data_IF_188982748082
#
_entry.id   IF_188982748082
#
_cell.length_a   1.000
_cell.length_b   1.000
_cell.length_c   1.000
_cell.angle_alpha   90.00
_cell.angle_beta   90.00
_cell.angle_gamma   90.00
#
_symmetry.space_group_name_H-M   'P 1'
#
loop_
_entity.id
_entity.type
_entity.pdbx_description
1 polymer ?
#
# COMPACT_ATOMS: atom_id res chain seq x y z
N UNK A 1 34.08 10.02 -43.47
CA UNK A 1 32.85 9.46 -42.86
C UNK A 1 32.27 8.13 -42.86
N UNK A 2 32.64 7.03 -43.56
CA UNK A 2 32.45 5.50 -43.47
C UNK A 2 33.48 5.12 -42.64
N UNK A 3 35.03 5.69 -42.49
CA UNK A 3 35.77 5.27 -41.43
C UNK A 3 35.20 5.16 -39.56
N UNK A 4 34.32 6.54 -39.43
CA UNK A 4 33.68 6.69 -38.33
C UNK A 4 32.96 5.92 -37.76
N UNK A 5 31.99 5.68 -38.92
CA UNK A 5 30.90 4.69 -38.66
C UNK A 5 31.05 3.37 -38.49
N UNK A 6 32.60 3.13 -38.74
CA UNK A 6 33.22 1.39 -38.48
C UNK A 6 33.47 0.97 -37.18
N UNK A 7 34.36 2.86 -36.58
CA UNK A 7 34.84 2.69 -35.59
C UNK A 7 32.78 2.35 -34.49
N UNK A 8 32.16 3.33 -34.72
CA UNK A 8 30.81 3.05 -33.81
C UNK A 8 30.81 1.53 -33.85
N UNK A 9 30.64 0.94 -34.97
CA UNK A 9 29.77 -0.36 -35.18
C UNK A 9 30.88 -1.73 -34.36
N UNK A 10 32.41 -0.56 -34.30
CA UNK A 10 33.22 -1.86 -33.35
C UNK A 10 32.91 -1.42 -31.98
N UNK A 11 32.44 -0.60 -31.43
CA UNK A 11 32.41 0.07 -30.42
C UNK A 11 30.84 -0.97 -29.94
N UNK A 12 30.23 -0.76 -30.80
CA UNK A 12 28.73 -1.85 -30.39
C UNK A 12 28.77 -3.17 -30.44
N UNK A 13 30.33 -3.54 -31.40
CA UNK A 13 30.53 -4.87 -31.17
C UNK A 13 31.74 -5.16 -30.04
N UNK A 14 32.27 -4.33 -29.57
CA UNK A 14 32.65 -4.63 -28.01
C UNK A 14 31.59 -4.75 -26.88
N UNK A 15 30.75 -4.37 -26.84
CA UNK A 15 29.25 -4.48 -26.03
C UNK A 15 28.77 -5.74 -25.77
N UNK A 16 29.11 -6.94 -26.94
CA UNK A 16 29.01 -8.29 -26.84
C UNK A 16 29.78 -9.02 -25.65
N UNK A 17 30.45 -8.36 -24.81
CA UNK A 17 31.47 -9.16 -23.86
C UNK A 17 31.48 -7.91 -22.32
N UNK A 18 30.08 -7.49 -21.96
CA UNK A 18 29.99 -7.26 -20.80
C UNK A 18 29.64 -7.57 -19.69
N UNK A 19 30.13 -8.29 -18.69
CA UNK A 19 29.54 -9.05 -17.38
C UNK A 19 28.35 -8.19 -17.01
N UNK A 20 27.95 -8.75 -15.82
CA UNK A 20 26.67 -8.10 -14.99
C UNK A 20 27.54 -7.22 -14.43
N UNK A 21 27.53 -5.97 -14.75
CA UNK A 21 28.21 -4.59 -14.12
C UNK A 21 27.23 -4.31 -13.01
N UNK A 22 27.20 -4.61 -11.81
CA UNK A 22 26.54 -4.19 -10.82
C UNK A 22 26.34 -2.85 -10.43
N UNK A 23 25.38 -1.87 -10.98
CA UNK A 23 25.13 -0.50 -10.60
C UNK A 23 25.25 -0.08 -9.39
N UNK A 24 26.28 0.82 -8.89
CA UNK A 24 26.54 1.53 -7.88
C UNK A 24 25.30 2.39 -7.56
N UNK A 25 25.00 2.73 -6.10
CA UNK A 25 24.03 3.10 -5.55
C UNK A 25 24.28 4.40 -5.99
N UNK A 26 24.73 5.18 -6.30
CA UNK A 26 24.98 6.72 -6.84
C UNK A 26 24.14 6.62 -8.44
N UNK A 27 24.35 5.38 -9.20
CA UNK A 27 24.03 5.35 -10.65
C UNK A 27 22.47 5.16 -10.34
N UNK A 28 22.32 4.29 -9.92
CA UNK A 28 20.71 4.11 -9.48
C UNK A 28 19.81 5.33 -9.31
N UNK A 29 20.46 5.96 -8.00
CA UNK A 29 19.54 7.04 -7.79
C UNK A 29 19.89 8.13 -9.18
N UNK A 30 20.71 7.83 -9.56
CA UNK A 30 20.83 9.09 -11.35
C UNK A 30 19.64 8.52 -11.90
N UNK A 31 19.66 7.09 -12.34
CA UNK A 31 18.51 6.95 -12.95
C UNK A 31 17.27 7.23 -12.39
N UNK A 32 16.63 7.27 -11.29
CA UNK A 32 15.85 7.27 -10.75
C UNK A 32 15.09 9.29 -10.95
N UNK A 33 16.53 10.24 -10.55
CA UNK A 33 16.51 11.07 -11.17
C UNK A 33 16.23 11.51 -12.65
N UNK A 34 16.78 10.52 -13.68
CA UNK A 34 16.17 10.95 -14.83
C UNK A 34 14.86 10.54 -15.21
N UNK A 35 14.56 9.16 -14.92
CA UNK A 35 13.06 8.45 -15.13
C UNK A 35 12.08 9.34 -14.48
N UNK A 36 12.63 9.85 -14.05
CA UNK A 36 11.26 11.16 -12.87
C UNK A 36 11.66 12.90 -12.95
N UNK A 37 11.76 12.93 -14.10
CA UNK A 37 11.87 14.31 -14.47
C UNK A 37 12.87 15.33 -13.70
N UNK A 38 13.96 14.92 -13.35
CA UNK A 38 15.05 15.38 -11.89
C UNK A 38 15.18 16.36 -12.34
N UNK A 39 15.11 17.36 -13.69
CA UNK A 39 15.45 18.73 -13.85
C UNK A 39 14.51 19.92 -13.01
N UNK A 40 12.96 18.78 -13.48
CA UNK A 40 11.85 19.59 -13.17
C UNK A 40 10.86 19.06 -11.48
N UNK A 41 12.09 18.18 -10.63
CA UNK A 41 11.91 18.35 -9.04
C UNK A 41 11.56 19.74 -8.34
N UNK A 42 10.84 19.91 -7.43
CA UNK A 42 11.25 20.95 -6.51
C UNK A 42 12.40 21.11 -5.88
N UNK A 43 13.21 20.16 -5.28
CA UNK A 43 14.76 19.91 -5.03
C UNK A 43 15.34 19.12 -5.53
N UNK A 44 16.04 19.89 -6.27
CA UNK A 44 17.11 19.04 -7.32
C UNK A 44 18.21 18.52 -6.55
N UNK A 45 18.72 17.79 -7.19
CA UNK A 45 20.18 17.41 -6.90
C UNK A 45 20.94 17.59 -7.82
N UNK A 46 22.27 18.69 -7.13
CA UNK A 46 23.02 18.45 -8.05
C UNK A 46 24.12 16.67 -8.09
N UNK A 47 24.14 16.80 -9.63
CA UNK A 47 24.46 15.22 -9.55
C UNK A 47 26.07 15.19 -9.95
N UNK A 48 26.85 16.70 -10.10
CA UNK A 48 28.40 16.82 -9.98
C UNK A 48 28.62 16.35 -8.31
N UNK A 49 27.86 16.50 -7.32
CA UNK A 49 28.47 16.43 -5.97
C UNK A 49 27.93 15.10 -5.70
N UNK A 50 29.07 14.68 -4.93
CA UNK A 50 28.51 13.51 -3.94
C UNK A 50 27.18 13.07 -2.91
N UNK A 51 26.94 11.94 -3.86
CA UNK A 51 24.99 11.51 -3.25
C UNK A 51 25.05 12.05 -1.69
N UNK A 52 25.83 11.74 -0.49
CA UNK A 52 25.85 12.58 0.76
C UNK A 52 25.53 14.11 0.65
N UNK A 53 25.26 14.50 -0.38
CA UNK A 53 24.82 15.63 -0.86
C UNK A 53 23.40 16.13 -0.79
N UNK A 54 22.93 15.35 -1.47
CA UNK A 54 21.45 15.30 -2.38
C UNK A 54 20.39 15.02 -0.98
N UNK A 55 19.57 16.04 -1.40
CA UNK A 55 18.28 16.12 -0.25
C UNK A 55 17.72 14.82 -0.20
N UNK A 56 17.23 14.41 0.56
CA UNK A 56 16.30 13.42 0.98
C UNK A 56 17.31 12.21 0.86
N UNK A 57 18.60 11.73 0.96
CA UNK A 57 19.66 10.79 0.69
C UNK A 57 20.22 10.72 2.13
N UNK A 58 20.01 9.50 2.59
CA UNK A 58 21.02 8.74 3.60
C UNK A 58 21.84 7.48 3.50
N UNK A 59 22.97 8.00 3.65
CA UNK A 59 24.33 7.02 3.02
C UNK A 59 25.02 6.27 4.53
N UNK A 60 25.16 5.08 4.23
CA UNK A 60 26.14 4.32 5.09
C UNK A 60 27.02 3.51 5.07
N UNK A 61 28.46 3.32 5.09
CA UNK A 61 29.22 2.81 4.36
C UNK A 61 28.57 2.88 2.35
N UNK A 62 29.09 4.04 2.55
CA UNK A 62 28.73 4.40 0.61
C UNK A 62 27.52 3.67 0.48
N UNK A 63 26.51 2.59 1.26
CA UNK A 63 25.49 2.00 0.63
C UNK A 63 24.08 3.45 1.62
N UNK A 64 23.08 3.51 0.23
CA UNK A 64 22.01 4.56 0.49
C UNK A 64 21.29 3.32 1.21
N UNK A 65 20.56 4.01 2.69
CA UNK A 65 19.87 3.33 3.45
C UNK A 65 18.35 4.09 3.57
N UNK A 66 18.64 5.30 3.15
CA UNK A 66 16.73 5.58 3.28
C UNK A 66 17.17 6.56 1.65
N UNK A 67 15.28 6.95 1.36
CA UNK A 67 15.39 7.55 -0.01
C UNK A 67 13.85 8.35 0.64
N UNK A 68 14.42 9.68 0.90
CA UNK A 68 12.99 10.35 1.33
C UNK A 68 12.63 11.52 -0.02
N UNK A 69 11.84 11.53 -0.72
CA UNK A 69 11.77 12.24 -1.90
C UNK A 69 10.33 12.70 -2.30
N UNK A 70 9.55 12.40 -0.89
CA UNK A 70 8.27 13.00 -0.86
C UNK A 70 7.94 14.81 -1.50
N UNK A 71 6.71 15.01 -1.86
CA UNK A 71 6.46 16.33 -1.88
C UNK A 71 6.88 16.61 -3.07
N UNK A 72 7.90 16.22 -4.13
CA UNK A 72 9.00 16.43 -4.97
C UNK A 72 8.81 16.69 -6.55
N UNK A 73 7.38 16.85 -6.59
CA UNK A 73 7.46 16.50 -7.85
C UNK A 73 7.68 15.75 -8.80
N UNK A 74 7.64 14.59 -8.26
CA UNK A 74 8.55 13.45 -9.54
C UNK A 74 7.32 13.01 -10.57
N UNK A 75 7.53 12.98 -11.68
CA UNK A 75 6.96 13.08 -12.69
C UNK A 75 7.45 11.31 -13.70
N UNK A 76 6.71 10.57 -13.84
CA UNK A 76 7.83 9.63 -14.41
C UNK A 76 7.02 7.85 -13.95
N UNK A 77 7.78 6.93 -14.20
CA UNK A 77 7.69 5.72 -13.85
C UNK A 77 8.83 5.50 -12.68
N UNK A 78 8.32 4.76 -11.84
CA UNK A 78 9.08 3.95 -11.07
C UNK A 78 10.32 3.51 -11.30
N UNK A 79 11.67 3.20 -11.65
CA UNK A 79 12.40 2.06 -12.16
C UNK A 79 12.77 1.02 -11.51
N UNK A 80 13.11 0.22 -12.24
CA UNK A 80 13.22 -1.22 -11.45
C UNK A 80 14.77 -1.23 -11.01
N UNK A 81 15.47 -0.80 -11.28
CA UNK A 81 16.83 -0.48 -10.65
C UNK A 81 16.60 0.25 -9.20
N UNK A 82 15.86 0.71 -8.67
CA UNK A 82 15.61 0.72 -7.06
C UNK A 82 16.06 -0.68 -6.57
N UNK A 83 14.84 -1.49 -6.85
CA UNK A 83 15.27 -3.02 -6.01
C UNK A 83 16.73 -3.35 -6.07
N UNK A 84 17.77 -2.92 -6.72
CA UNK A 84 19.33 -2.77 -6.84
C UNK A 84 19.82 -2.01 -5.33
N UNK A 85 19.59 -1.54 -4.70
CA UNK A 85 19.64 -0.70 -3.66
C UNK A 85 19.44 -1.82 -2.26
N UNK A 86 20.24 -2.76 -1.75
CA UNK A 86 20.07 -3.88 -1.05
C UNK A 86 20.16 -3.13 0.45
N UNK A 87 20.58 -2.34 1.40
CA UNK A 87 20.51 -1.87 2.08
C UNK A 87 19.70 -0.83 2.83
N UNK A 88 18.65 -0.81 1.29
CA UNK A 88 17.79 0.17 1.61
C UNK A 88 16.48 -0.05 2.88
N UNK A 89 16.00 0.46 3.45
CA UNK A 89 15.36 0.57 4.65
C UNK A 89 14.25 1.45 4.34
N UNK A 90 14.18 2.69 3.87
CA UNK A 90 12.97 3.59 4.24
C UNK A 90 13.32 4.17 2.78
N UNK A 91 12.08 4.15 1.89
CA UNK A 91 11.98 4.38 0.70
C UNK A 91 10.23 5.55 0.83
N UNK A 92 10.56 6.31 0.92
CA UNK A 92 9.48 7.32 0.45
C UNK A 92 9.36 8.39 -0.56
N UNK A 93 8.19 7.85 -1.67
CA UNK A 93 7.27 9.07 -2.79
C UNK A 93 6.59 9.13 -2.42
N UNK A 94 6.06 9.54 -1.31
CA UNK A 94 4.44 10.04 -0.85
C UNK A 94 4.92 11.37 -1.95
N UNK A 95 3.40 11.43 -2.35
CA UNK A 95 3.08 12.99 -2.57
C UNK A 95 3.52 13.08 -4.31
N UNK A 96 3.87 12.48 -5.10
CA UNK A 96 4.43 12.75 -6.24
C UNK A 96 3.48 12.31 -7.38
N UNK A 97 3.59 12.83 -8.37
CA UNK A 97 2.93 12.10 -9.77
C UNK A 97 3.63 11.19 -10.58
N UNK A 98 4.02 10.36 -10.07
CA UNK A 98 4.35 8.78 -10.47
C UNK A 98 2.96 7.96 -11.14
N UNK A 99 3.67 7.08 -12.24
CA UNK A 99 3.14 6.72 -12.78
C UNK A 99 2.96 5.43 -13.23
N UNK A 100 2.00 4.53 -14.04
CA UNK A 100 2.41 3.10 -14.27
C UNK A 100 2.77 2.23 -13.09
N UNK A 101 2.80 0.80 -13.53
CA UNK A 101 3.02 -0.04 -12.30
C UNK A 101 4.40 -0.04 -10.88
N UNK A 102 4.14 -0.59 -9.98
CA UNK A 102 4.57 -0.82 -8.85
C UNK A 102 5.87 -1.66 -9.52
N UNK A 103 7.40 -1.46 -9.49
CA UNK A 103 8.44 -2.49 -10.05
C UNK A 103 8.15 -3.55 -8.94
N UNK A 104 8.23 -4.80 -9.45
CA UNK A 104 8.13 -6.44 -8.75
C UNK A 104 9.49 -6.56 -8.17
N UNK A 105 10.72 -5.58 -8.61
CA UNK A 105 11.87 -5.38 -7.99
C UNK A 105 12.05 -4.89 -6.72
N UNK A 106 11.21 -3.99 -6.80
CA UNK A 106 11.47 -3.41 -4.99
C UNK A 106 11.29 -4.55 -4.23
N UNK A 107 10.59 -5.58 -4.11
CA UNK A 107 10.20 -6.92 -3.49
C UNK A 107 11.93 -7.30 -2.91
N UNK A 108 13.12 -6.82 -4.12
CA UNK A 108 14.19 -7.63 -3.46
C UNK A 108 14.91 -6.69 -2.52
N UNK A 109 14.42 -5.97 -1.96
CA UNK A 109 15.16 -4.85 -0.59
C UNK A 109 14.97 -5.87 0.50
N UNK A 110 15.44 -6.52 1.05
CA UNK A 110 15.47 -7.20 2.34
C UNK A 110 15.37 -6.29 3.62
N UNK A 111 16.25 -5.28 3.11
CA UNK A 111 16.37 -4.62 4.57
C UNK A 111 15.27 -3.22 4.81
N UNK A 112 14.37 -3.36 4.34
CA UNK A 112 13.31 -2.29 3.85
C UNK A 112 12.04 -2.05 5.15
N UNK A 113 12.17 -1.17 5.23
CA UNK A 113 11.30 -1.06 7.04
C UNK A 113 10.24 -0.45 7.01
N UNK A 114 10.49 0.12 5.49
CA UNK A 114 9.10 1.74 5.20
C UNK A 114 9.04 1.75 3.82
N UNK A 115 7.71 1.35 2.93
CA UNK A 115 7.48 1.81 1.84
C UNK A 115 6.22 2.82 1.61
N UNK A 116 6.37 3.89 1.54
CA UNK A 116 5.29 4.54 1.41
C UNK A 116 5.68 5.28 -0.12
N UNK A 117 4.30 4.98 -0.72
CA UNK A 117 4.36 4.66 -2.14
C UNK A 117 2.55 5.87 -2.88
N UNK A 118 2.51 6.04 -1.29
CA UNK A 118 0.97 7.49 -1.40
C UNK A 118 0.97 8.29 -2.29
N UNK A 119 -0.26 8.68 -2.29
CA UNK A 119 -0.33 9.96 -2.83
C UNK A 119 0.39 10.37 -4.55
N UNK A 120 -0.08 9.05 -5.18
CA UNK A 120 0.56 8.96 -6.70
C UNK A 120 -0.35 8.91 -7.75
N UNK A 121 -0.25 8.70 -8.77
CA UNK A 121 -0.94 8.12 -9.77
C UNK A 121 -0.74 6.51 -10.99
N UNK A 122 -0.48 5.63 -9.42
CA UNK A 122 0.18 4.28 -9.87
C UNK A 122 -1.02 3.55 -10.14
N UNK A 123 -0.65 2.54 -10.97
CA UNK A 123 -1.76 1.56 -11.62
C UNK A 123 -1.25 -0.01 -11.41
N UNK A 124 -2.61 -0.98 -11.59
CA UNK A 124 -2.17 -2.04 -11.71
C UNK A 124 -2.10 -2.52 -10.62
N UNK A 125 -1.78 -4.34 -10.89
CA UNK A 125 -2.33 -4.64 -9.11
C UNK A 125 -0.39 -4.63 -8.29
N UNK A 126 -0.82 -4.91 -7.06
CA UNK A 126 0.49 -4.69 -6.15
C UNK A 126 0.76 -5.81 -6.51
N UNK A 127 2.44 -5.81 -7.01
CA UNK A 127 3.28 -7.35 -7.34
C UNK A 127 3.36 -8.10 -5.63
N UNK A 128 3.20 -9.41 -6.18
CA UNK A 128 2.73 -10.50 -5.21
C UNK A 128 4.85 -10.61 -4.27
N UNK A 129 5.74 -10.00 -5.51
CA UNK A 129 7.17 -9.79 -4.47
C UNK A 129 7.56 -8.84 -3.62
N UNK A 130 6.25 -7.90 -3.40
CA UNK A 130 5.97 -7.03 -2.05
C UNK A 130 6.14 -7.92 -0.86
N UNK A 131 5.31 -9.16 -1.12
CA UNK A 131 5.27 -9.87 0.03
C UNK A 131 6.63 -10.60 0.48
N UNK A 132 7.47 -10.29 -0.35
CA UNK A 132 9.20 -10.79 0.39
C UNK A 132 9.81 -9.50 0.82
N UNK A 133 9.26 -8.64 1.05
CA UNK A 133 9.87 -7.69 2.40
C UNK A 133 9.73 -8.16 3.43
N UNK A 134 10.19 -8.62 4.17
CA UNK A 134 9.53 -9.42 5.25
C UNK A 134 10.07 -8.78 7.42
N UNK A 135 11.17 -7.85 6.80
CA UNK A 135 11.40 -6.79 7.32
C UNK A 135 10.39 -5.40 7.60
N UNK A 136 9.55 -5.35 6.62
CA UNK A 136 8.77 -4.09 6.26
C UNK A 136 7.75 -4.22 7.35
N UNK A 137 7.86 -2.84 8.00
CA UNK A 137 6.62 -2.37 8.95
C UNK A 137 5.64 -1.57 8.65
N UNK A 138 5.69 -0.56 7.80
CA UNK A 138 4.89 0.06 7.13
C UNK A 138 4.74 0.35 5.74
N UNK A 139 3.85 -0.25 5.18
CA UNK A 139 3.34 -0.51 3.82
C UNK A 139 2.55 0.37 3.26
N UNK A 140 2.66 1.99 2.53
CA UNK A 140 1.62 2.87 2.34
C UNK A 140 1.45 2.96 0.81
N UNK A 141 0.95 2.55 0.46
CA UNK A 141 0.06 2.84 -1.26
C UNK A 141 -1.18 3.77 -1.37
N UNK A 142 -2.04 3.97 -0.43
CA UNK A 142 -3.00 4.96 -0.61
C UNK A 142 -3.34 6.13 -1.45
N UNK A 143 -4.47 6.24 -1.46
CA UNK A 143 -4.85 7.33 -3.20
C UNK A 143 -3.94 7.05 -4.02
N UNK A 144 -4.44 6.12 -4.81
CA UNK A 144 -3.66 5.71 -6.38
C UNK A 144 -4.43 5.33 -7.01
N UNK A 145 -4.69 4.42 -7.85
CA UNK A 145 -5.21 3.58 -8.95
C UNK A 145 -4.99 2.07 -9.41
N UNK A 146 -4.42 1.97 -8.23
CA UNK A 146 -3.91 0.53 -7.49
C UNK A 146 -5.35 -0.53 -8.08
N UNK A 147 -5.38 -1.81 -8.56
CA UNK A 147 -6.37 -2.88 -9.31
C UNK A 147 -6.04 -4.27 -8.51
N UNK A 148 -6.95 -5.15 -9.39
CA UNK A 148 -6.65 -6.39 -8.51
C UNK A 148 -6.75 -6.46 -7.55
N UNK A 149 -6.36 -7.88 -6.70
CA UNK A 149 -6.70 -8.07 -5.53
C UNK A 149 -5.39 -7.95 -4.57
N UNK A 150 -5.59 -8.44 -2.89
CA UNK A 150 -4.04 -7.77 -2.29
C UNK A 150 -3.74 -9.34 -2.59
N UNK A 151 -2.39 -9.41 -2.68
CA UNK A 151 -1.26 -10.24 -2.68
C UNK A 151 -1.56 -11.62 -1.62
N UNK A 152 -2.03 -12.49 -2.49
CA UNK A 152 -1.90 -13.98 -1.90
C UNK A 152 -1.40 -14.20 -0.52
N UNK A 153 0.15 -13.96 -0.65
CA UNK A 153 0.92 -14.04 -0.20
C UNK A 153 1.15 -13.23 0.77
N UNK A 154 0.58 -12.49 1.36
CA UNK A 154 0.40 -11.03 2.01
C UNK A 154 0.74 -11.41 3.34
N UNK A 155 0.12 -12.41 3.83
CA UNK A 155 1.03 -13.27 5.35
C UNK A 155 2.48 -13.36 5.41
N UNK A 156 3.15 -13.16 4.46
CA UNK A 156 4.18 -13.06 4.53
C UNK A 156 4.95 -11.65 5.35
N UNK A 157 4.66 -11.06 5.64
CA UNK A 157 4.79 -9.88 6.27
C UNK A 157 4.32 -9.63 7.77
N UNK A 158 5.36 -10.81 8.34
CA UNK A 158 4.85 -11.08 9.65
C UNK A 158 5.06 -9.99 10.11
N UNK A 159 6.50 -9.09 10.30
CA UNK A 159 6.99 -7.44 10.44
C UNK A 159 5.64 -6.70 10.57
N UNK A 160 5.12 -6.47 9.39
CA UNK A 160 4.17 -5.33 9.55
C UNK A 160 3.36 -4.95 10.08
N UNK A 161 3.37 -3.81 10.80
CA UNK A 161 2.53 -2.89 11.98
C UNK A 161 1.39 -1.99 11.18
N UNK A 162 1.71 -1.45 10.45
CA UNK A 162 0.65 -0.70 9.36
C UNK A 162 0.27 -0.99 8.17
N UNK A 163 -0.89 -1.09 7.57
CA UNK A 163 -0.71 -1.22 6.22
C UNK A 163 -2.04 -0.36 5.80
N UNK A 164 -1.41 0.56 4.88
CA UNK A 164 -2.56 1.11 3.80
C UNK A 164 -2.78 1.52 2.52
N UNK A 165 -3.78 0.83 2.05
CA UNK A 165 -4.12 0.90 1.34
C UNK A 165 -5.75 1.55 0.57
N UNK A 166 -5.91 2.37 1.17
CA UNK A 166 -7.22 2.78 0.96
C UNK A 166 -7.24 3.80 -0.40
N UNK A 167 -8.55 4.45 -1.00
CA UNK A 167 -8.68 5.04 -2.03
C UNK A 167 -7.95 4.57 -3.15
N UNK A 168 -8.09 3.23 -3.51
CA UNK A 168 -7.38 2.78 -4.36
C UNK A 168 -9.03 2.14 -5.20
N UNK A 169 -8.54 1.12 -6.31
CA UNK A 169 -9.79 0.27 -6.92
C UNK A 169 -9.27 -1.52 -6.59
N UNK A 170 -8.53 -1.23 -5.39
CA UNK A 170 -8.59 -3.25 -4.72
C UNK A 170 -9.65 -4.22 -4.92
N UNK A 171 -9.78 -4.84 -4.96
CA UNK A 171 -11.01 -5.82 -5.39
C UNK A 171 -10.80 -7.51 -4.97
N UNK A 172 -11.96 -8.36 -4.76
CA UNK A 172 -11.39 -8.96 -3.92
C UNK A 172 -11.97 -9.34 -2.39
N UNK A 173 -11.74 -10.96 -2.02
CA UNK A 173 -11.69 -10.86 -0.92
C UNK A 173 -10.60 -10.56 -0.12
N UNK A 174 -10.82 -10.55 1.27
CA UNK A 174 -9.37 -10.30 2.38
C UNK A 174 -8.73 -11.87 2.22
N UNK A 175 -7.33 -11.93 1.86
CA UNK A 175 -6.58 -13.15 1.96
C UNK A 175 -6.32 -13.77 3.00
N UNK A 176 -6.86 -15.03 3.02
CA UNK A 176 -7.09 -16.56 4.58
C UNK A 176 -5.60 -15.94 4.97
N UNK A 177 -4.24 -15.18 4.27
CA UNK A 177 -3.07 -15.53 4.82
C UNK A 177 -2.78 -14.01 5.60
N UNK A 178 -3.69 -13.34 5.08
CA UNK A 178 -3.53 -11.87 5.96
C UNK A 178 -4.24 -11.77 7.31
N UNK A 179 -4.65 -12.99 8.09
CA UNK A 179 -5.05 -13.51 9.24
C UNK A 179 -3.79 -13.75 10.16
N UNK A 180 -2.79 -14.16 9.54
CA UNK A 180 -1.38 -14.75 10.13
C UNK A 180 -0.57 -14.13 10.61
N UNK A 181 -1.06 -12.59 9.76
CA UNK A 181 0.03 -11.24 10.63
C UNK A 181 -0.04 -10.58 11.68
N UNK A 182 0.12 -11.02 12.92
CA UNK A 182 -0.24 -11.04 14.14
C UNK A 182 0.58 -9.43 14.86
N UNK A 183 1.57 -8.93 13.57
CA UNK A 183 2.38 -7.41 14.46
C UNK A 183 1.08 -6.37 13.63
N UNK A 184 0.08 -6.78 12.74
CA UNK A 184 -0.80 -5.33 12.26
C UNK A 184 -1.24 -4.46 13.68
N UNK A 185 -1.20 -3.62 13.70
CA UNK A 185 -1.89 -2.41 14.53
C UNK A 185 -3.09 -1.54 13.81
N UNK A 186 -2.54 -1.05 12.53
CA UNK A 186 -3.35 -0.50 11.80
C UNK A 186 -3.97 -0.71 10.36
N UNK A 187 -5.16 -1.07 10.14
CA UNK A 187 -5.27 -1.63 8.96
C UNK A 187 -6.81 -0.58 8.60
N UNK A 188 -6.15 -0.30 7.16
CA UNK A 188 -7.13 0.87 6.59
C UNK A 188 -7.09 -0.04 4.87
N UNK A 189 -8.25 -0.07 4.55
CA UNK A 189 -8.62 -1.05 3.37
C UNK A 189 -9.88 -0.08 2.25
N UNK A 190 -10.24 0.86 3.56
CA UNK A 190 -11.40 1.92 3.15
C UNK A 190 -11.20 2.06 1.77
N UNK A 191 -12.61 2.50 0.78
CA UNK A 191 -12.76 3.19 -0.54
C UNK A 191 -12.33 2.19 -1.19
N UNK A 192 -12.44 1.08 -1.16
CA UNK A 192 -12.30 0.28 -2.42
C UNK A 192 -13.36 -0.49 -3.15
N UNK A 193 -12.59 -1.42 -3.70
CA UNK A 193 -14.08 -2.29 -4.62
C UNK A 193 -14.32 -3.82 -3.81
N UNK A 194 -13.26 -3.89 -2.16
CA UNK A 194 -13.15 -5.26 -2.07
C UNK A 194 -14.26 -5.98 -1.62
N UNK A 195 -14.28 -7.05 -1.41
CA UNK A 195 -15.81 -8.08 -1.71
C UNK A 195 -15.51 -9.34 -0.51
N UNK A 196 -16.41 -10.47 -0.35
CA UNK A 196 -16.57 -11.43 0.70
C UNK A 196 -16.87 -10.97 2.05
N UNK A 197 -16.72 -12.02 2.67
CA UNK A 197 -16.66 -11.79 4.57
C UNK A 197 -15.87 -12.03 5.30
N UNK A 198 -15.75 -11.26 6.15
CA UNK A 198 -14.79 -10.87 7.69
C UNK A 198 -14.67 -12.45 7.81
N UNK A 199 -13.65 -12.88 7.99
CA UNK A 199 -13.48 -14.44 8.34
C UNK A 199 -13.41 -13.99 9.96
N UNK A 200 -13.71 -14.73 10.97
CA UNK A 200 -13.81 -15.03 12.82
C UNK A 200 -12.24 -15.29 12.84
N UNK A 201 -10.97 -15.39 11.97
CA UNK A 201 -9.97 -15.30 12.21
C UNK A 201 -9.37 -14.18 12.36
N UNK A 202 -10.26 -13.33 11.90
CA UNK A 202 -9.31 -11.47 12.32
C UNK A 202 -9.35 -11.58 13.97
N UNK A 203 -9.62 -12.44 14.96
CA UNK A 203 -9.25 -12.65 16.09
C UNK A 203 -7.50 -12.79 16.52
N UNK A 204 -7.29 -13.17 15.52
CA UNK A 204 -5.99 -13.77 15.49
C UNK A 204 -5.08 -12.56 15.36
N UNK A 205 -5.46 -11.13 14.80
CA UNK A 205 -4.79 -9.90 15.34
C UNK A 205 -4.55 -9.25 16.13
N UNK A 206 -3.75 -9.82 17.33
CA UNK A 206 -4.09 -9.71 18.50
C UNK A 206 -3.69 -8.03 18.73
N UNK A 207 -2.72 -7.22 18.22
CA UNK A 207 -2.14 -5.68 18.36
C UNK A 207 -3.10 -5.16 17.29
N UNK A 208 -4.09 -5.23 16.42
CA UNK A 208 -4.84 -4.45 16.35
C UNK A 208 -5.91 -3.24 16.74
N UNK A 209 -5.80 -2.35 16.75
CA UNK A 209 -5.94 -1.08 17.56
C UNK A 209 -6.89 -0.55 16.59
N UNK A 210 -6.74 -0.13 14.82
CA UNK A 210 -7.40 0.44 14.07
C UNK A 210 -7.99 -0.19 12.65
N UNK A 211 -9.24 -0.39 12.41
CA UNK A 211 -9.32 -1.18 11.34
C UNK A 211 -10.64 -0.39 10.58
N UNK A 212 -10.05 -0.21 9.01
CA UNK A 212 -11.16 0.91 8.32
C UNK A 212 -11.31 -0.08 7.07
N UNK A 213 -12.60 -0.78 7.03
CA UNK A 213 -13.21 -1.41 5.90
C UNK A 213 -14.54 -0.21 5.19
N UNK A 214 -14.52 0.64 5.46
CA UNK A 214 -15.16 1.98 5.44
C UNK A 214 -15.50 1.68 3.38
N UNK A 215 -16.80 1.73 3.08
CA UNK A 215 -16.69 2.11 1.70
C UNK A 215 -16.43 1.10 0.58
N UNK A 216 -17.01 -0.08 0.97
CA UNK A 216 -16.45 -1.42 0.00
C UNK A 216 -17.86 -1.96 -0.36
N UNK A 217 -17.58 -3.43 -0.66
CA UNK A 217 -18.58 -4.31 -0.76
C UNK A 217 -18.66 -5.21 -0.20
N UNK A 218 -17.97 -5.19 1.41
CA UNK A 218 -17.81 -6.69 1.59
C UNK A 218 -19.44 -6.60 2.33
N UNK A 219 -19.78 -7.97 2.54
CA UNK A 219 -21.04 -8.80 2.87
C UNK A 219 -20.81 -9.90 4.17
N UNK A 220 -22.02 -10.32 4.57
CA UNK A 220 -22.20 -11.50 5.66
C UNK A 220 -22.04 -10.45 7.21
N UNK A 221 -22.53 -11.51 8.17
CA UNK A 221 -22.16 -11.39 9.56
C UNK A 221 -21.02 -10.51 9.65
N UNK A 222 -20.41 -9.43 10.36
CA UNK A 222 -19.73 -9.13 11.04
C UNK A 222 -19.43 -10.25 12.33
N UNK A 223 -18.06 -10.64 12.51
CA UNK A 223 -17.65 -11.74 13.51
C UNK A 223 -17.94 -11.27 14.50
N UNK A 224 -18.47 -11.92 15.53
CA UNK A 224 -18.37 -11.67 16.86
C UNK A 224 -16.49 -11.90 17.88
N UNK A 225 -15.95 -13.05 16.68
CA UNK A 225 -14.66 -13.06 17.23
C UNK A 225 -14.14 -11.48 17.41
N UNK A 226 -14.28 -10.61 16.40
CA UNK A 226 -13.54 -8.94 17.03
C UNK A 226 -13.53 -8.67 18.22
N UNK A 227 -14.30 -9.24 19.14
CA UNK A 227 -14.86 -8.52 20.43
C UNK A 227 -13.45 -9.25 21.23
N UNK A 228 -12.31 -10.49 21.06
CA UNK A 228 -11.26 -10.85 21.79
C UNK A 228 -10.45 -9.79 21.19
N UNK A 229 -10.25 -8.94 20.53
CA UNK A 229 -9.44 -7.79 20.20
C UNK A 229 -9.27 -6.69 21.29
N UNK A 230 -9.15 -6.82 22.11
CA UNK A 230 -9.16 -5.98 23.72
C UNK A 230 -8.47 -4.90 23.28
N UNK A 231 -7.34 -4.70 22.30
CA UNK A 231 -6.58 -3.55 21.86
C UNK A 231 -7.52 -3.44 20.76
N UNK A 232 -8.45 -3.03 20.16
CA UNK A 232 -9.45 -2.83 19.00
C UNK A 232 -9.96 -1.38 19.60
N UNK A 233 -9.76 -0.03 19.11
CA UNK A 233 -9.95 1.13 19.61
C UNK A 233 -10.99 1.73 18.45
N UNK A 234 -10.52 1.56 17.20
CA UNK A 234 -11.71 2.20 16.44
C UNK A 234 -11.66 0.93 15.17
N UNK A 235 -13.12 0.94 14.92
CA UNK A 235 -13.76 0.32 13.47
C UNK A 235 -14.30 0.74 12.94
N UNK A 236 -13.99 1.29 11.29
CA UNK A 236 -15.36 1.53 10.73
C UNK A 236 -15.24 0.58 9.56
N UNK A 237 -16.43 0.37 9.42
CA UNK A 237 -17.12 -1.06 8.29
C UNK A 237 -18.37 -0.17 7.88
N UNK A 238 -18.58 0.88 7.89
CA UNK A 238 -19.79 1.83 6.84
C UNK A 238 -19.52 1.65 6.12
N UNK A 239 -20.78 1.69 4.89
CA UNK A 239 -20.68 1.78 3.94
C UNK A 239 -20.44 0.23 2.90
N UNK A 240 -20.77 -0.78 3.14
CA UNK A 240 -20.56 -1.84 2.88
C UNK A 240 -21.94 -2.75 2.76
N UNK A 241 -22.09 -3.97 2.56
CA UNK A 241 -23.23 -5.11 2.84
C UNK A 241 -23.41 -5.76 3.61
N UNK A 242 -22.57 -5.75 5.11
CA UNK A 242 -22.29 -6.34 6.01
C UNK A 242 -24.29 -6.33 6.13
N UNK A 243 -24.34 -7.80 7.04
CA UNK A 243 -26.24 -7.70 7.61
C UNK A 243 -26.06 -8.85 9.05
N UNK A 244 -26.76 -8.54 9.29
CA UNK A 244 -27.20 -9.44 10.68
C UNK A 244 -26.49 -9.12 12.17
N UNK A 245 -26.43 -9.24 13.06
CA UNK A 245 -26.60 -8.78 14.43
C UNK A 245 -25.08 -8.40 14.98
N UNK A 246 -24.70 -7.33 15.22
CA UNK A 246 -23.77 -6.72 16.17
C UNK A 246 -23.91 -6.60 17.63
N UNK A 247 -22.58 -6.87 18.23
CA UNK A 247 -22.92 -6.72 19.98
C UNK A 247 -22.95 -5.15 20.20
N UNK A 248 -23.67 -4.53 21.07
CA UNK A 248 -23.29 -3.42 21.33
C UNK A 248 -21.61 -2.83 21.47
N UNK A 249 -20.74 -3.75 21.82
CA UNK A 249 -19.46 -3.52 22.27
C UNK A 249 -18.75 -3.08 20.66
N UNK A 250 -18.93 -4.12 19.77
CA UNK A 250 -18.58 -3.08 18.20
C UNK A 250 -19.74 -2.30 17.69
N UNK A 251 -20.55 -2.44 18.20
CA UNK A 251 -21.38 -1.44 17.78
C UNK A 251 -20.96 0.41 18.26
N UNK A 252 -20.18 0.55 19.69
CA UNK A 252 -19.87 1.50 19.98
C UNK A 252 -18.62 2.03 19.06
N UNK A 253 -17.86 0.58 18.85
CA UNK A 253 -16.22 0.80 18.54
C UNK A 253 -16.44 1.74 16.85
N UNK A 254 -17.68 1.10 16.16
CA UNK A 254 -17.98 1.63 14.38
C UNK A 254 -18.24 3.29 14.30
N UNK A 255 -17.40 4.01 14.29
CA UNK A 255 -17.38 5.51 14.35
C UNK A 255 -18.08 6.21 13.48
N UNK A 256 -19.33 5.39 12.58
CA UNK A 256 -20.43 5.89 12.15
C UNK A 256 -21.72 5.55 12.12
N UNK A 257 -22.54 6.33 13.03
CA UNK A 257 -23.88 6.57 12.76
C UNK A 257 -24.99 6.03 11.98
N UNK A 258 -24.55 4.53 12.20
CA UNK A 258 -26.29 3.82 11.71
C UNK A 258 -26.67 3.03 12.39
N UNK A 259 -25.99 2.79 14.03
CA UNK A 259 -26.12 2.07 14.80
C UNK A 259 -27.66 2.54 15.93
N UNK A 260 -29.25 2.49 14.88
CA UNK A 260 -30.27 2.34 15.54
C UNK A 260 -30.40 0.70 17.09
N UNK A 261 -29.69 1.51 18.31
CA UNK A 261 -29.92 0.65 19.06
C UNK A 261 -31.72 0.95 19.31
N UNK A 262 -32.10 -0.04 19.65
CA UNK A 262 -33.49 -0.64 20.06
C UNK A 262 -34.10 -0.20 21.33
N UNK A 263 -35.20 -0.37 21.73
CA UNK A 263 -35.41 -0.46 23.62
C UNK A 263 -34.82 -1.52 23.87
N UNK A 264 -34.44 -2.59 22.82
CA UNK A 264 -33.99 -4.23 24.08
C UNK A 264 -32.18 -4.19 23.99
N UNK A 265 -31.85 -2.99 23.87
CA UNK A 265 -30.50 -2.86 23.36
C UNK A 265 -29.92 -3.72 22.17
N UNK A 266 -30.41 -4.09 21.39
CA UNK A 266 -29.35 -4.57 20.20
C UNK A 266 -29.42 -3.29 18.86
N UNK A 267 -27.99 -3.58 18.40
CA UNK A 267 -27.62 -2.60 17.34
C UNK A 267 -28.01 -3.68 16.11
N UNK A 268 -28.50 -2.44 15.35
CA UNK A 268 -28.79 -2.98 13.92
C UNK A 268 -27.91 -1.95 13.35
N UNK A 269 -26.95 -2.64 11.75
CA UNK A 269 -26.67 -1.87 11.15
C UNK A 269 -27.46 -1.61 9.94
N UNK A 270 -27.70 -0.38 9.82
CA UNK A 270 -28.43 -0.31 8.79
C UNK A 270 -27.58 0.58 7.96
N UNK A 271 -28.07 -0.30 6.51
CA UNK A 271 -27.02 0.07 4.73
C UNK A 271 -27.94 1.28 4.30
N UNK A 272 -27.16 2.54 4.86
CA UNK A 272 -27.91 3.67 4.10
C UNK A 272 -27.11 3.86 2.37
N UNK A 273 -27.07 2.36 1.72
CA UNK A 273 -27.42 2.41 0.45
C UNK A 273 -28.67 1.60 -0.48
N UNK A 274 -29.50 2.22 -0.03
CA UNK A 274 -30.82 1.72 -0.77
C UNK A 274 -31.58 3.09 -0.68
N UNK A 275 -31.79 3.11 -2.43
CA UNK A 275 -32.89 4.27 -2.82
C UNK A 275 -33.71 4.75 -1.49
N UNK A 276 -34.28 6.60 -1.43
CA UNK A 276 -34.87 6.93 -1.19
C UNK A 276 -36.45 6.43 -1.88
N UNK A 277 -36.85 5.41 -1.84
CA UNK A 277 -38.30 4.80 -2.04
C UNK A 277 -38.89 4.71 -0.90
N UNK A 278 -39.59 5.26 -0.39
CA UNK A 278 -40.42 5.19 0.57
C UNK A 278 -41.56 4.67 0.17
N UNK A 279 -41.45 3.22 1.11
CA UNK A 279 -43.01 2.10 0.80
C UNK A 279 -44.12 2.70 1.66
N UNK A 280 -45.06 3.10 1.45
CA UNK A 280 -46.20 3.82 3.12
C UNK A 280 -46.51 2.28 3.67
N UNK A 281 -46.53 2.36 5.10
CA UNK A 281 -47.14 2.15 5.98
C UNK A 281 -48.08 1.77 6.02
N UNK A 282 -48.93 0.93 5.32
CA UNK A 282 -50.77 1.06 5.87
C UNK A 282 -51.03 0.55 7.44
N UNK A 283 -51.67 1.78 7.67
CA UNK A 283 -52.00 1.04 9.23
C UNK A 283 -53.19 0.25 8.98
N UNK A 284 -52.85 -1.03 10.09
CA UNK A 284 -53.91 -1.59 10.39
C UNK A 284 -54.77 -1.54 11.60
N UNK A 285 -55.98 -0.99 11.91
CA UNK A 285 -56.45 -1.35 13.22
C UNK A 285 -56.54 -3.37 13.70
#
# INVERSE_FOLDING_TARGET
MKKIFTLFLMLLASFSMMANVTLSDKEILVKLYEATSGSQWKVKWDLSQPMTSWSGVKVQNDKVIALDLQNNNLVGLIPAELGNLKSLQELNLHKNQLSGSIPASLGNLKELKVLDLSFNALTSAIPESICNLTNLKTLELYMNRLSGQLPASIGNLQNLETLAVFNNEIEGAIPASFYQMKSLKTVLLNSNKMSGSLSADIANLTQLTNLSLFENNFQGQVPLALEKLNGLKEMNISYNKFNGLVTKKLAMLDTLNMTMVNESGVAYLMNVAVEMEKRPIVAED
#
